data_IF_511246823993
#
_entry.id   IF_511246823993
#
_cell.length_a   1.000
_cell.length_b   1.000
_cell.length_c   1.000
_cell.angle_alpha   90.00
_cell.angle_beta   90.00
_cell.angle_gamma   90.00
#
_symmetry.space_group_name_H-M   'P 1'
#
loop_
_entity.id
_entity.type
_entity.pdbx_description
1 polymer ?
#
# COMPACT_ATOMS: atom_id res chain seq x y z
N UNK A 1 -23.63 11.33 -11.62
CA UNK A 1 -24.98 12.10 -11.90
C UNK A 1 -25.79 11.31 -12.43
N UNK A 2 -27.22 12.19 -12.31
CA UNK A 2 -28.36 11.11 -12.54
C UNK A 2 -29.17 11.79 -14.06
N UNK A 3 -29.51 10.96 -14.95
CA UNK A 3 -30.04 11.43 -16.06
C UNK A 3 -31.04 11.83 -16.09
N UNK A 4 -31.91 13.34 -16.77
CA UNK A 4 -33.47 14.07 -16.91
C UNK A 4 -34.04 12.68 -17.25
N UNK A 5 -35.70 12.54 -16.72
CA UNK A 5 -35.92 11.82 -17.14
C UNK A 5 -37.69 11.79 -17.19
N UNK A 6 -37.62 12.94 -17.14
CA UNK A 6 -38.71 14.30 -17.28
C UNK A 6 -39.66 13.31 -19.01
N UNK A 7 -38.93 13.85 -20.01
CA UNK A 7 -39.27 13.25 -21.37
C UNK A 7 -39.55 11.36 -21.28
N UNK A 8 -38.49 10.35 -20.78
CA UNK A 8 -38.93 9.66 -20.94
C UNK A 8 -40.38 9.49 -20.42
N UNK A 9 -41.11 9.47 -19.08
CA UNK A 9 -41.78 9.68 -18.36
C UNK A 9 -42.97 9.82 -19.28
N UNK A 10 -42.85 10.97 -20.12
CA UNK A 10 -44.33 10.82 -21.03
C UNK A 10 -43.97 10.01 -21.98
N UNK A 11 -42.96 9.50 -22.41
CA UNK A 11 -42.71 8.43 -23.74
C UNK A 11 -43.76 7.72 -23.42
N UNK A 12 -43.23 6.49 -22.25
CA UNK A 12 -44.08 5.92 -21.18
C UNK A 12 -45.73 5.75 -21.47
N UNK A 13 -46.33 7.23 -21.12
CA UNK A 13 -47.58 7.38 -20.58
C UNK A 13 -48.61 8.17 -21.92
N UNK A 14 -47.89 7.93 -23.00
CA UNK A 14 -48.75 8.32 -23.94
C UNK A 14 -48.65 7.40 -25.25
N UNK A 15 -49.93 7.30 -25.52
CA UNK A 15 -50.96 6.08 -26.48
C UNK A 15 -50.17 6.65 -27.71
N UNK A 16 -50.85 7.75 -28.15
CA UNK A 16 -50.52 8.53 -29.27
C UNK A 16 -48.93 8.13 -30.00
N UNK A 17 -48.78 7.47 -31.58
CA UNK A 17 -47.50 7.27 -31.83
C UNK A 17 -46.70 8.57 -32.42
N UNK A 18 -47.47 9.52 -32.30
CA UNK A 18 -46.74 10.68 -33.11
C UNK A 18 -45.86 11.41 -31.75
N UNK A 19 -46.91 11.86 -30.83
CA UNK A 19 -46.42 12.33 -29.72
C UNK A 19 -45.63 11.16 -28.58
N UNK A 20 -45.14 9.74 -28.86
CA UNK A 20 -44.60 9.04 -28.13
C UNK A 20 -42.97 9.39 -29.47
N UNK A 21 -42.61 9.44 -30.57
CA UNK A 21 -41.62 10.11 -31.65
C UNK A 21 -41.28 11.12 -30.91
N UNK A 22 -41.93 12.66 -30.74
CA UNK A 22 -41.76 13.37 -29.98
C UNK A 22 -41.04 13.06 -28.65
N UNK A 23 -41.27 12.31 -27.84
CA UNK A 23 -40.69 12.77 -26.83
C UNK A 23 -39.47 11.70 -26.38
N UNK A 24 -39.87 10.60 -26.96
CA UNK A 24 -38.33 10.12 -27.26
C UNK A 24 -37.40 11.20 -28.42
N UNK A 25 -37.06 11.55 -29.23
CA UNK A 25 -36.30 12.54 -29.98
C UNK A 25 -35.89 13.37 -28.33
N UNK A 26 -37.35 14.32 -27.78
CA UNK A 26 -36.57 15.17 -27.09
C UNK A 26 -35.60 14.64 -25.63
N UNK A 27 -36.72 13.56 -25.25
CA UNK A 27 -35.14 12.67 -24.59
C UNK A 27 -33.73 11.85 -24.48
N UNK A 28 -33.79 11.70 -25.80
CA UNK A 28 -32.10 11.53 -26.38
C UNK A 28 -31.55 13.37 -26.18
N UNK A 29 -32.25 14.46 -27.04
CA UNK A 29 -31.38 15.42 -26.37
C UNK A 29 -31.38 16.08 -25.30
N UNK A 30 -32.14 15.61 -24.64
CA UNK A 30 -31.88 15.83 -23.15
C UNK A 30 -30.86 15.39 -23.04
N UNK A 31 -30.71 14.03 -23.15
CA UNK A 31 -29.98 13.18 -22.88
C UNK A 31 -28.07 13.33 -23.29
N UNK A 32 -28.10 13.84 -24.65
CA UNK A 32 -26.96 14.36 -25.26
C UNK A 32 -26.28 15.78 -24.44
N UNK A 33 -27.44 16.64 -24.04
CA UNK A 33 -27.31 18.10 -23.62
C UNK A 33 -26.58 17.39 -22.10
N UNK A 34 -27.28 16.99 -21.59
CA UNK A 34 -26.76 16.56 -20.13
C UNK A 34 -25.66 15.57 -20.12
N UNK A 35 -24.87 14.43 -20.65
CA UNK A 35 -23.60 14.31 -21.33
C UNK A 35 -22.91 15.50 -21.26
N UNK A 36 -22.86 16.11 -22.84
CA UNK A 36 -22.15 17.60 -22.67
C UNK A 36 -22.16 18.61 -21.64
N UNK A 37 -22.47 18.42 -20.75
CA UNK A 37 -22.71 19.28 -19.27
C UNK A 37 -22.20 18.80 -17.90
N UNK A 38 -21.92 17.89 -18.26
CA UNK A 38 -21.07 16.58 -17.37
C UNK A 38 -19.34 16.58 -18.36
N UNK A 39 -19.27 16.54 -18.93
CA UNK A 39 -17.85 16.79 -19.70
C UNK A 39 -17.62 17.76 -19.55
N UNK A 40 -18.21 19.14 -19.98
CA UNK A 40 -17.69 20.60 -19.70
C UNK A 40 -17.00 20.92 -17.62
N UNK A 41 -17.66 19.76 -16.98
CA UNK A 41 -17.41 20.25 -15.72
C UNK A 41 -15.73 19.47 -15.06
N UNK A 42 -15.11 19.08 -16.14
CA UNK A 42 -13.85 18.45 -16.15
C UNK A 42 -13.57 17.83 -14.45
N UNK A 43 -14.32 17.14 -14.32
CA UNK A 43 -14.48 16.78 -12.87
C UNK A 43 -12.89 15.82 -12.89
N UNK A 44 -12.71 15.65 -13.50
CA UNK A 44 -10.54 15.15 -13.06
C UNK A 44 -9.63 15.85 -12.76
N UNK A 45 -10.55 17.48 -12.93
CA UNK A 45 -9.38 18.56 -13.16
C UNK A 45 -9.73 19.16 -11.49
N UNK A 46 -10.49 18.61 -11.07
CA UNK A 46 -11.06 19.54 -9.41
C UNK A 46 -10.67 18.71 -8.36
N UNK A 47 -10.03 17.70 -8.16
CA UNK A 47 -9.74 16.64 -7.51
C UNK A 47 -7.90 16.53 -7.52
N UNK A 48 -7.27 16.90 -6.93
CA UNK A 48 -5.58 16.08 -7.28
C UNK A 48 -5.46 14.95 -6.49
N UNK A 49 -6.41 14.22 -6.81
CA UNK A 49 -6.44 12.85 -6.52
C UNK A 49 -6.17 11.60 -8.36
N UNK A 50 -5.55 10.83 -8.20
CA UNK A 50 -5.86 9.69 -9.47
C UNK A 50 -7.15 9.62 -9.91
N UNK A 51 -7.75 10.83 -10.30
CA UNK A 51 -9.13 9.66 -10.63
C UNK A 51 -9.53 9.48 -11.97
N UNK A 52 -10.24 8.25 -12.29
CA UNK A 52 -10.37 7.63 -13.26
C UNK A 52 -10.89 8.37 -14.69
N UNK A 53 -10.38 7.99 -15.36
CA UNK A 53 -10.45 8.88 -16.86
C UNK A 53 -12.06 9.24 -17.69
N UNK A 54 -12.82 8.36 -16.65
CA UNK A 54 -14.20 8.18 -17.24
C UNK A 54 -15.36 8.45 -16.00
N UNK A 55 -16.33 9.67 -16.23
CA UNK A 55 -17.76 9.44 -15.32
C UNK A 55 -18.41 8.74 -15.77
N UNK A 56 -19.41 8.04 -14.53
CA UNK A 56 -20.43 7.53 -14.77
C UNK A 56 -21.41 8.83 -14.89
N UNK A 57 -22.53 7.91 -15.45
CA UNK A 57 -23.71 9.00 -15.53
C UNK A 57 -24.71 7.44 -15.00
N UNK A 58 -25.51 7.82 -14.33
CA UNK A 58 -26.74 6.78 -13.95
C UNK A 58 -28.21 7.00 -14.66
N UNK A 59 -28.49 5.97 -14.97
CA UNK A 59 -29.58 6.16 -15.77
C UNK A 59 -30.40 5.55 -15.21
N UNK A 60 -31.65 5.90 -14.22
CA UNK A 60 -32.61 5.14 -13.17
C UNK A 60 -33.17 3.85 -13.88
N UNK A 61 -33.49 4.15 -15.24
CA UNK A 61 -34.38 2.52 -15.80
C UNK A 61 -33.73 1.89 -17.02
N UNK A 62 -33.27 0.95 -16.95
CA UNK A 62 -32.44 0.58 -18.10
C UNK A 62 -32.94 0.27 -19.44
N UNK A 63 -34.46 0.04 -19.24
CA UNK A 63 -35.97 0.25 -20.98
C UNK A 63 -35.11 1.72 -21.12
N UNK A 64 -34.82 2.86 -20.49
CA UNK A 64 -34.63 4.03 -21.07
C UNK A 64 -33.03 4.03 -21.89
N UNK A 65 -32.42 3.47 -21.37
CA UNK A 65 -31.12 2.91 -22.33
C UNK A 65 -31.46 2.46 -23.16
N UNK A 66 -31.86 1.00 -23.46
CA UNK A 66 -32.04 0.40 -24.46
C UNK A 66 -32.94 1.01 -25.96
N UNK A 67 -33.69 1.61 -25.21
CA UNK A 67 -34.88 2.44 -26.15
C UNK A 67 -34.39 3.77 -26.56
N UNK A 68 -33.38 4.27 -26.14
CA UNK A 68 -32.79 5.46 -26.44
C UNK A 68 -31.75 5.26 -27.58
N UNK A 69 -31.48 3.32 -27.06
CA UNK A 69 -29.76 3.37 -27.97
C UNK A 69 -30.63 2.39 -29.62
N UNK A 70 -31.89 2.23 -29.44
CA UNK A 70 -32.41 1.38 -30.63
C UNK A 70 -33.48 3.08 -31.06
N UNK A 71 -33.18 4.65 -30.77
CA UNK A 71 -33.54 5.29 -31.72
C UNK A 71 -32.25 6.31 -31.95
N UNK A 72 -31.51 6.15 -31.46
CA UNK A 72 -29.94 6.66 -31.72
C UNK A 72 -28.47 5.82 -31.33
N UNK A 73 -28.58 4.72 -32.29
CA UNK A 73 -27.13 4.24 -32.15
C UNK A 73 -25.74 4.80 -31.76
N UNK A 74 -25.67 5.88 -32.19
CA UNK A 74 -24.79 6.72 -32.02
C UNK A 74 -24.47 7.25 -30.08
N UNK A 75 -25.49 7.25 -29.62
CA UNK A 75 -25.23 7.78 -28.47
C UNK A 75 -24.73 7.27 -27.45
N UNK A 76 -23.65 5.80 -27.54
CA UNK A 76 -23.39 5.61 -26.69
C UNK A 76 -21.63 6.08 -27.07
N UNK A 77 -21.11 5.81 -28.18
CA UNK A 77 -19.95 6.02 -28.21
C UNK A 77 -19.93 7.86 -28.51
N UNK A 78 -20.69 8.51 -28.37
CA UNK A 78 -21.03 10.01 -28.21
C UNK A 78 -20.82 10.24 -26.51
N UNK A 79 -20.86 9.31 -25.92
CA UNK A 79 -20.51 9.56 -24.34
C UNK A 79 -19.21 9.19 -24.31
N UNK A 80 -18.74 8.15 -24.74
CA UNK A 80 -17.53 7.84 -24.90
C UNK A 80 -16.34 8.41 -25.31
N UNK A 81 -16.83 9.31 -26.43
CA UNK A 81 -16.06 10.14 -27.13
C UNK A 81 -15.44 11.15 -26.02
N UNK A 82 -16.61 11.51 -24.91
CA UNK A 82 -16.66 12.57 -23.94
C UNK A 82 -16.17 12.19 -22.56
N UNK A 83 -15.23 10.88 -22.53
CA UNK A 83 -15.03 10.03 -21.05
C UNK A 83 -16.12 9.51 -20.58
N UNK A 84 -17.21 9.91 -20.66
CA UNK A 84 -18.46 9.24 -20.23
C UNK A 84 -19.21 7.79 -20.49
N UNK A 85 -19.26 6.95 -19.61
CA UNK A 85 -20.44 5.86 -19.47
C UNK A 85 -21.85 5.94 -19.03
N UNK A 86 -22.48 5.40 -19.83
CA UNK A 86 -23.65 5.72 -19.05
C UNK A 86 -24.23 4.19 -18.81
N UNK A 87 -24.92 4.15 -16.94
CA UNK A 87 -24.70 3.02 -16.61
C UNK A 87 -26.53 2.94 -16.21
N UNK A 88 -26.81 1.55 -16.26
CA UNK A 88 -28.50 1.58 -15.59
C UNK A 88 -27.87 1.10 -14.52
N UNK A 89 -29.03 0.79 -13.13
CA UNK A 89 -28.92 0.01 -12.03
C UNK A 89 -27.75 -1.49 -12.00
N UNK A 90 -28.14 -2.25 -13.09
CA UNK A 90 -27.38 -3.58 -12.80
C UNK A 90 -25.70 -2.95 -13.06
N UNK A 91 -26.09 -2.32 -14.38
CA UNK A 91 -24.15 -2.47 -14.83
C UNK A 91 -23.75 -1.65 -13.80
N UNK A 92 -24.26 -0.52 -12.80
CA UNK A 92 -23.79 0.40 -11.85
C UNK A 92 -23.71 -0.53 -11.05
N UNK A 93 -24.25 -1.56 -10.40
CA UNK A 93 -23.86 -2.36 -9.73
C UNK A 93 -22.82 -3.38 -9.48
N UNK A 94 -22.39 -4.08 -10.96
CA UNK A 94 -21.34 -4.59 -11.46
C UNK A 94 -20.36 -3.72 -11.24
N UNK A 95 -20.18 -2.45 -11.58
CA UNK A 95 -19.00 -1.59 -11.98
C UNK A 95 -18.35 -1.28 -10.65
N UNK A 96 -19.57 -1.27 -9.54
CA UNK A 96 -19.15 -0.98 -8.17
C UNK A 96 -18.25 -2.14 -7.79
N UNK A 97 -18.90 -3.43 -7.71
CA UNK A 97 -18.39 -4.06 -7.17
C UNK A 97 -16.45 -4.56 -8.12
N UNK A 98 -16.61 -4.30 -8.85
CA UNK A 98 -14.80 -4.17 -9.68
C UNK A 98 -14.17 -3.08 -9.45
N UNK A 99 -14.64 -2.22 -9.06
CA UNK A 99 -14.09 -1.17 -8.14
C UNK A 99 -13.52 -1.41 -6.56
N UNK A 100 -14.63 -1.94 -5.87
CA UNK A 100 -14.51 -2.48 -4.75
C UNK A 100 -13.08 -3.70 -4.89
N UNK A 101 -12.97 -4.45 -5.71
CA UNK A 101 -12.11 -5.46 -5.93
C UNK A 101 -10.85 -4.79 -6.36
N UNK A 102 -11.03 -3.88 -7.20
CA UNK A 102 -9.52 -3.28 -7.87
C UNK A 102 -8.84 -2.58 -6.21
N UNK A 103 -9.92 -1.61 -5.45
CA UNK A 103 -9.00 -1.09 -4.17
C UNK A 103 -8.56 -2.16 -2.90
N UNK A 104 -9.10 -3.45 -3.34
CA UNK A 104 -8.51 -4.50 -2.28
C UNK A 104 -7.73 -5.07 -2.94
N UNK A 105 -7.05 -5.49 -3.89
CA UNK A 105 -5.99 -5.57 -4.52
C UNK A 105 -5.09 -4.40 -4.41
N UNK A 106 -5.25 -3.13 -4.89
CA UNK A 106 -4.15 -2.19 -4.47
C UNK A 106 -4.02 -1.85 -3.25
N UNK A 107 -4.97 -2.23 -2.06
CA UNK A 107 -4.21 -2.35 -0.67
C UNK A 107 -3.70 -3.36 0.06
N UNK A 108 -3.79 -4.43 -0.60
CA UNK A 108 -3.11 -5.74 -0.71
C UNK A 108 -1.54 -5.89 -0.90
N UNK A 109 -1.22 -5.52 -2.18
CA UNK A 109 0.12 -4.59 -2.90
C UNK A 109 0.69 -4.11 -2.16
N UNK A 110 0.34 -2.71 -1.55
CA UNK A 110 0.32 -1.45 -0.87
C UNK A 110 1.28 -2.46 0.70
N UNK A 111 0.22 -3.21 1.17
CA UNK A 111 0.62 -4.35 2.59
C UNK A 111 1.84 -5.10 2.72
N UNK A 112 1.86 -5.72 1.00
CA UNK A 112 2.73 -6.18 1.00
C UNK A 112 4.22 -5.69 0.52
N UNK A 113 4.04 -4.98 0.23
CA UNK A 113 5.38 -3.69 -0.42
C UNK A 113 5.55 -3.36 1.48
N UNK A 114 5.39 -2.65 2.18
CA UNK A 114 5.73 -2.65 3.58
C UNK A 114 6.00 -3.36 4.72
N UNK A 115 5.52 -4.90 4.22
CA UNK A 115 5.98 -6.26 5.09
C UNK A 115 7.21 -6.54 4.44
N UNK A 116 7.52 -6.49 3.04
CA UNK A 116 8.98 -6.13 2.47
C UNK A 116 10.16 -5.70 2.95
N UNK A 117 9.34 -4.46 3.26
CA UNK A 117 11.00 -3.45 3.78
C UNK A 117 10.55 -3.07 5.21
N UNK A 118 9.82 -3.77 6.06
CA UNK A 118 9.95 -4.24 7.04
C UNK A 118 10.94 -5.32 7.27
N UNK A 119 10.48 -6.10 6.61
CA UNK A 119 11.32 -7.28 6.44
C UNK A 119 12.97 -7.04 6.07
N UNK A 120 13.35 -6.72 5.32
CA UNK A 120 14.55 -5.61 5.00
C UNK A 120 14.82 -4.63 6.12
N UNK A 121 14.53 -4.30 6.83
CA UNK A 121 14.71 -3.67 7.95
C UNK A 121 15.23 -4.75 9.45
N UNK A 122 14.22 -5.38 9.55
CA UNK A 122 14.58 -6.86 10.20
C UNK A 122 15.88 -7.40 9.90
N UNK A 123 16.22 -7.63 9.04
CA UNK A 123 17.59 -8.69 8.66
C UNK A 123 18.72 -7.66 8.69
N UNK A 124 18.74 -6.47 8.00
CA UNK A 124 19.62 -5.48 8.95
C UNK A 124 19.92 -5.44 10.64
N UNK A 125 18.97 -5.46 11.24
CA UNK A 125 19.21 -5.81 12.40
C UNK A 125 19.81 -6.49 13.35
N UNK A 126 19.16 -8.39 12.54
CA UNK A 126 19.94 -9.40 12.61
C UNK A 126 21.56 -9.59 12.26
N UNK A 127 21.65 -8.85 11.47
CA UNK A 127 22.79 -8.32 10.63
C UNK A 127 23.91 -7.64 12.06
N UNK A 128 23.13 -6.72 12.24
CA UNK A 128 24.23 -5.98 13.09
C UNK A 128 24.60 -6.49 14.45
N UNK A 129 23.34 -7.27 15.22
CA UNK A 129 23.21 -7.87 16.40
C UNK A 129 24.66 -9.31 15.99
N UNK A 130 24.61 -9.79 14.88
CA UNK A 130 25.65 -11.03 15.27
C UNK A 130 27.02 -10.33 15.33
N UNK A 131 27.56 -9.04 14.20
CA UNK A 131 28.82 -8.37 14.10
C UNK A 131 29.29 -8.10 15.80
N UNK A 132 28.02 -7.72 16.61
CA UNK A 132 28.16 -7.01 17.87
C UNK A 132 28.66 -8.31 19.30
N UNK A 133 27.76 -9.15 18.70
CA UNK A 133 28.40 -10.67 19.37
C UNK A 133 29.56 -11.14 18.89
N UNK A 134 29.98 -11.24 17.89
CA UNK A 134 31.42 -11.80 17.07
C UNK A 134 32.15 -10.74 17.81
N UNK A 135 32.34 -9.38 17.85
CA UNK A 135 33.32 -8.45 18.44
C UNK A 135 33.35 -8.43 20.22
N UNK A 136 32.49 -9.02 20.48
CA UNK A 136 31.93 -9.29 22.06
C UNK A 136 32.56 -10.91 22.67
N UNK A 137 32.49 -11.60 21.27
CA UNK A 137 33.34 -13.04 21.13
C UNK A 137 34.86 -12.51 21.32
N UNK A 138 35.37 -11.77 20.33
CA UNK A 138 36.65 -11.75 20.40
C UNK A 138 37.29 -10.87 21.35
N UNK A 139 36.61 -9.77 22.43
CA UNK A 139 36.78 -9.07 23.52
C UNK A 139 37.15 -10.18 24.53
N UNK A 140 36.76 -10.92 24.85
CA UNK A 140 36.26 -11.98 25.88
C UNK A 140 37.54 -12.79 25.14
N UNK A 141 38.04 -13.66 24.57
CA UNK A 141 39.23 -14.26 24.12
C UNK A 141 40.19 -13.54 24.26
N UNK A 142 40.62 -11.95 23.66
CA UNK A 142 41.19 -11.22 24.76
C UNK A 142 41.69 -10.94 25.91
N UNK A 143 40.40 -10.69 26.28
CA UNK A 143 40.50 -10.62 27.82
C UNK A 143 41.12 -12.36 28.55
N UNK A 144 40.62 -13.41 28.04
CA UNK A 144 41.15 -14.75 28.89
C UNK A 144 42.84 -15.01 28.12
N UNK A 145 43.52 -14.40 27.00
CA UNK A 145 44.85 -14.41 27.45
C UNK A 145 45.26 -13.55 28.02
N UNK A 146 44.80 -11.76 28.57
CA UNK A 146 45.65 -11.24 29.74
C UNK A 146 45.18 -11.66 30.70
N UNK A 147 44.33 -12.49 30.68
CA UNK A 147 44.55 -13.43 32.20
C UNK A 147 45.53 -14.24 32.30
N UNK A 148 45.30 -15.18 31.06
CA UNK A 148 46.75 -16.30 31.18
C UNK A 148 47.74 -15.86 31.65
N UNK A 149 48.44 -14.45 31.01
CA UNK A 149 49.44 -13.67 30.74
C UNK A 149 50.04 -13.28 32.25
N UNK A 150 48.96 -12.67 32.85
CA UNK A 150 49.05 -12.12 34.11
C UNK A 150 49.20 -13.40 34.97
N UNK A 151 48.79 -14.28 35.10
CA UNK A 151 48.77 -15.50 35.84
C UNK A 151 50.13 -16.38 35.75
N UNK A 152 51.11 -16.21 34.33
CA UNK A 152 52.29 -16.63 34.44
C UNK A 152 53.13 -15.67 34.91
N UNK A 153 53.32 -14.51 34.89
CA UNK A 153 53.78 -13.70 35.44
C UNK A 153 53.73 -13.18 36.94
N UNK A 154 52.87 -13.70 37.71
CA UNK A 154 51.96 -13.91 38.88
C UNK A 154 53.00 -15.64 39.31
N UNK A 155 53.09 -16.38 38.76
CA UNK A 155 52.97 -17.83 39.35
C UNK A 155 54.54 -18.83 38.19
N UNK A 156 54.81 -18.28 36.91
CA UNK A 156 55.43 -18.96 35.97
C UNK A 156 56.95 -18.56 36.06
N UNK A 157 57.22 -18.97 35.72
CA UNK A 157 59.14 -18.63 35.17
C UNK A 157 60.32 -18.41 36.09
N UNK A 158 61.41 -17.78 36.06
CA UNK A 158 62.06 -17.26 37.23
C UNK A 158 62.47 -15.76 37.76
N UNK A 159 61.52 -15.22 36.68
CA UNK A 159 60.75 -14.06 37.60
C UNK A 159 59.69 -13.54 38.12
N UNK A 160 59.37 -15.09 38.56
CA UNK A 160 58.18 -14.37 38.89
C UNK A 160 57.73 -14.10 39.81
N UNK A 161 56.31 -13.50 40.95
CA UNK A 161 56.42 -12.72 41.56
C UNK A 161 56.83 -13.92 43.14
N UNK A 162 56.21 -15.26 42.24
CA UNK A 162 55.75 -16.16 43.31
C UNK A 162 57.54 -16.82 43.96
N UNK A 163 58.17 -16.64 42.59
CA UNK A 163 59.50 -17.17 42.87
C UNK A 163 60.14 -16.32 43.88
N UNK A 164 60.27 -15.01 43.21
CA UNK A 164 60.81 -13.93 44.18
C UNK A 164 60.56 -13.77 45.54
N UNK A 165 59.26 -13.82 45.83
CA UNK A 165 58.69 -13.77 46.92
C UNK A 165 59.33 -15.29 47.50
N UNK A 166 59.50 -16.36 47.28
CA UNK A 166 60.13 -17.84 48.03
C UNK A 166 61.88 -17.84 48.02
N UNK A 167 62.07 -17.21 47.32
CA UNK A 167 63.66 -16.31 47.53
C UNK A 167 63.92 -15.26 48.82
N UNK A 168 62.93 -14.24 48.44
CA UNK A 168 63.16 -13.52 49.97
C UNK A 168 62.73 -14.16 51.42
N UNK A 169 61.46 -14.89 50.89
CA UNK A 169 61.69 -16.23 52.33
C UNK A 169 62.56 -16.44 52.81
N UNK A 170 63.14 -17.46 51.64
CA UNK A 170 64.90 -18.36 52.22
C UNK A 170 66.06 -17.10 52.47
N UNK A 171 65.98 -15.97 52.42
CA UNK A 171 66.62 -15.21 52.74
C UNK A 171 66.20 -14.60 54.01
N UNK A 172 65.02 -14.65 55.50
CA UNK A 172 64.77 -14.83 55.72
C UNK A 172 63.53 -13.21 56.25
N UNK A 173 62.98 -13.80 55.28
CA UNK A 173 61.88 -12.31 54.80
C UNK A 173 60.95 -12.93 55.54
N UNK A 174 60.07 -12.07 57.08
CA UNK A 174 58.60 -12.86 57.73
C UNK A 174 57.94 -12.68 57.45
N UNK A 175 56.89 -13.51 56.62
CA UNK A 175 55.47 -13.63 55.92
C UNK A 175 54.34 -13.91 57.17
N UNK A 176 53.47 -13.22 57.00
CA UNK A 176 52.17 -13.96 58.41
C UNK A 176 51.41 -14.70 57.86
N UNK A 177 51.94 -14.83 56.13
CA UNK A 177 50.65 -15.57 55.91
C UNK A 177 51.31 -17.13 54.61
N UNK A 178 51.27 -18.28 54.48
CA UNK A 178 51.72 -19.31 53.01
C UNK A 178 51.86 -19.22 52.04
N UNK A 179 52.43 -18.84 50.97
CA UNK A 179 52.35 -18.68 49.87
C UNK A 179 51.63 -20.02 49.06
N UNK A 180 49.97 -19.84 48.72
CA UNK A 180 50.03 -20.90 48.46
C UNK A 180 49.36 -20.83 46.98
#
# INVERSE_FOLDING_TARGET
SKVPMKHWYKFQNTDEQSSKEMEIKSFIVSLKSHITSIHKKEYSKLLNINSPDYVFIFMPHEFALITAQKYDQSILNFAQQKQIIVVGPSTLIMCMKLVESIWRLEKQNKNSKEIADIGGQMIDQIIKSINVIEDSENSLVKASQNLSNAKKYLKEGRGSLFNIAQEMKNLGANNKKDLN
#
